data_IF_503329850243
#
_entry.id   IF_503329850243
#
_cell.length_a   1.000
_cell.length_b   1.000
_cell.length_c   1.000
_cell.angle_alpha   90.00
_cell.angle_beta   90.00
_cell.angle_gamma   90.00
#
_symmetry.space_group_name_H-M   'P 1'
#
loop_
_entity.id
_entity.type
_entity.pdbx_description
1 polymer ?
#
# COMPACT_ATOMS: atom_id res chain seq x y z
N UNK A 1 -54.07 -23.41 -12.67
CA UNK A 1 -53.12 -22.77 -12.09
C UNK A 1 -53.37 -21.62 -11.28
N UNK A 2 -53.49 -21.16 -9.82
CA UNK A 2 -53.96 -20.04 -9.56
C UNK A 2 -53.50 -18.57 -10.77
N UNK A 3 -54.13 -17.31 -10.33
CA UNK A 3 -54.19 -16.37 -11.48
C UNK A 3 -52.78 -15.57 -10.65
N UNK A 4 -52.39 -15.65 -9.57
CA UNK A 4 -51.88 -15.07 -8.68
C UNK A 4 -50.04 -15.68 -9.21
N UNK A 5 -50.09 -16.72 -9.88
CA UNK A 5 -48.38 -18.07 -10.16
C UNK A 5 -48.55 -17.49 -11.38
N UNK A 6 -48.91 -16.87 -12.03
CA UNK A 6 -48.79 -16.38 -13.31
C UNK A 6 -48.33 -14.81 -13.44
N UNK A 7 -48.91 -14.30 -12.62
CA UNK A 7 -48.63 -13.00 -12.65
C UNK A 7 -47.28 -13.14 -11.37
N UNK A 8 -46.47 -13.59 -10.43
CA UNK A 8 -45.69 -13.65 -10.27
C UNK A 8 -44.31 -14.48 -11.52
N UNK A 9 -44.81 -14.83 -12.12
CA UNK A 9 -43.57 -16.06 -13.21
C UNK A 9 -43.29 -14.69 -14.13
N UNK A 10 -44.70 -14.09 -14.59
CA UNK A 10 -44.02 -13.28 -15.48
C UNK A 10 -43.65 -11.88 -15.21
N UNK A 11 -43.32 -11.54 -13.87
CA UNK A 11 -42.86 -10.38 -13.03
C UNK A 11 -41.26 -11.01 -12.41
N UNK A 12 -41.00 -12.32 -12.65
CA UNK A 12 -39.53 -12.86 -12.62
C UNK A 12 -39.07 -12.53 -13.80
N UNK A 13 -39.63 -13.22 -15.06
CA UNK A 13 -39.06 -12.90 -16.21
C UNK A 13 -39.08 -11.62 -16.73
N UNK A 14 -39.90 -10.50 -16.39
CA UNK A 14 -39.33 -9.36 -17.04
C UNK A 14 -38.25 -8.68 -16.12
N UNK A 15 -37.86 -8.87 -14.57
CA UNK A 15 -36.98 -8.83 -13.71
C UNK A 15 -35.29 -8.95 -14.64
N UNK A 16 -35.51 -10.52 -15.07
CA UNK A 16 -34.11 -10.88 -15.70
C UNK A 16 -34.04 -10.73 -16.97
N UNK A 17 -34.71 -10.05 -17.98
CA UNK A 17 -34.32 -9.65 -19.27
C UNK A 17 -34.07 -7.91 -18.66
N UNK A 18 -34.44 -7.11 -18.08
CA UNK A 18 -33.78 -5.86 -17.95
C UNK A 18 -32.29 -5.54 -17.90
N UNK A 19 -31.66 -6.59 -16.91
CA UNK A 19 -30.16 -6.39 -17.31
C UNK A 19 -29.45 -6.82 -18.80
N UNK A 20 -30.22 -7.54 -19.50
CA UNK A 20 -29.88 -7.87 -20.86
C UNK A 20 -29.86 -6.63 -21.86
N UNK A 21 -31.34 -5.52 -21.80
CA UNK A 21 -31.49 -4.66 -22.22
C UNK A 21 -30.16 -3.67 -22.14
N UNK A 22 -29.97 -3.67 -20.36
CA UNK A 22 -29.32 -2.96 -20.25
C UNK A 22 -27.70 -3.23 -20.38
N UNK A 23 -26.93 -4.22 -20.64
CA UNK A 23 -25.92 -4.62 -21.42
C UNK A 23 -25.85 -4.25 -22.75
N UNK A 24 -27.08 -4.60 -24.06
CA UNK A 24 -27.35 -4.01 -24.98
C UNK A 24 -27.00 -2.73 -25.27
N UNK A 25 -27.40 -1.87 -24.71
CA UNK A 25 -26.76 0.21 -24.50
C UNK A 25 -25.93 0.08 -24.11
N UNK A 26 -25.37 -0.49 -23.52
CA UNK A 26 -23.31 -0.23 -22.78
C UNK A 26 -22.53 -0.33 -23.77
N UNK A 27 -22.95 -1.55 -24.74
CA UNK A 27 -21.75 -2.19 -25.90
C UNK A 27 -21.99 -1.36 -26.68
N UNK A 28 -23.31 -0.72 -27.32
CA UNK A 28 -23.31 0.24 -28.91
C UNK A 28 -22.91 1.88 -28.58
N UNK A 29 -22.80 2.32 -26.88
CA UNK A 29 -22.34 3.71 -27.27
C UNK A 29 -20.30 3.81 -27.08
N UNK A 30 -20.10 3.34 -27.18
CA UNK A 30 -18.12 3.02 -26.87
C UNK A 30 -17.27 3.34 -28.25
N UNK A 31 -17.76 4.53 -29.39
CA UNK A 31 -17.08 4.92 -29.91
C UNK A 31 -16.38 6.39 -30.04
N UNK A 32 -15.21 7.10 -29.81
CA UNK A 32 -14.46 7.74 -30.29
C UNK A 32 -14.05 8.69 -29.05
N UNK A 33 -12.60 9.05 -29.46
CA UNK A 33 -11.12 9.51 -29.10
C UNK A 33 -11.00 10.56 -30.12
N UNK A 34 -9.90 11.40 -29.57
CA UNK A 34 -9.33 12.20 -30.05
C UNK A 34 -8.65 12.76 -28.79
N UNK A 35 -7.66 13.31 -29.96
CA UNK A 35 -5.69 13.65 -29.42
C UNK A 35 -5.69 15.14 -29.25
N UNK A 36 -5.01 15.80 -28.33
CA UNK A 36 -3.84 16.53 -28.58
C UNK A 36 -3.07 17.11 -27.29
N UNK A 37 -2.18 17.69 -27.11
CA UNK A 37 -0.73 17.80 -27.93
C UNK A 37 0.18 18.52 -27.02
N UNK A 38 0.89 18.38 -26.46
CA UNK A 38 1.92 18.99 -25.96
C UNK A 38 2.79 20.59 -26.38
N UNK A 39 2.87 21.95 -25.82
CA UNK A 39 3.95 22.33 -25.72
C UNK A 39 4.57 23.24 -25.12
N UNK A 40 5.77 23.12 -24.77
CA UNK A 40 6.43 23.58 -23.41
C UNK A 40 6.92 25.13 -24.06
N UNK A 41 7.28 25.75 -23.28
CA UNK A 41 8.03 27.18 -23.40
C UNK A 41 8.59 27.41 -22.00
N UNK A 42 9.53 27.64 -22.18
CA UNK A 42 10.73 27.83 -21.43
C UNK A 42 11.35 29.68 -21.06
N UNK A 43 12.15 30.00 -20.24
CA UNK A 43 12.78 30.91 -20.30
C UNK A 43 11.69 32.26 -19.62
N UNK A 44 12.77 32.96 -18.63
CA UNK A 44 14.43 33.46 -17.76
C UNK A 44 14.05 34.19 -17.17
N UNK A 45 15.34 34.03 -15.97
CA UNK A 45 15.49 35.35 -15.04
C UNK A 45 15.81 36.54 -15.56
N UNK A 46 15.36 37.15 -14.08
CA UNK A 46 16.23 38.48 -13.76
C UNK A 46 15.76 39.03 -12.14
N UNK A 47 16.29 39.00 -10.98
CA UNK A 47 16.49 39.73 -9.81
C UNK A 47 16.22 41.56 -9.56
N UNK A 48 15.26 41.66 -8.74
CA UNK A 48 15.89 42.90 -7.41
C UNK A 48 14.61 42.87 -6.66
N UNK A 49 16.14 42.87 -5.70
CA UNK A 49 15.26 43.46 -3.71
C UNK A 49 14.69 44.26 -3.88
N UNK A 50 14.03 44.04 -2.36
CA UNK A 50 13.50 44.70 -1.26
C UNK A 50 12.18 45.45 -0.76
N UNK A 51 11.59 45.04 0.50
CA UNK A 51 10.88 45.55 1.04
C UNK A 51 9.44 46.37 0.92
N UNK A 52 8.74 45.30 1.69
CA UNK A 52 7.14 45.68 2.92
C UNK A 52 6.04 46.69 2.06
N UNK A 53 4.94 45.57 1.75
CA UNK A 53 3.83 46.02 2.45
C UNK A 53 2.97 44.82 1.74
N UNK A 54 2.12 44.98 2.90
CA UNK A 54 1.04 43.33 3.12
C UNK A 54 0.02 43.69 1.87
N UNK A 55 0.06 42.68 0.95
CA UNK A 55 -1.38 42.24 0.10
C UNK A 55 -1.86 41.74 0.14
N UNK A 56 -3.19 41.20 -0.10
CA UNK A 56 -4.33 40.30 0.14
C UNK A 56 -3.78 39.10 -0.83
N UNK A 57 -4.20 37.82 -0.45
CA UNK A 57 -3.68 36.35 -0.73
C UNK A 57 -4.15 36.63 -2.29
N UNK A 58 -3.27 36.24 -3.08
CA UNK A 58 -3.80 35.80 -4.32
C UNK A 58 -4.08 34.36 -4.56
N UNK A 59 -5.61 34.06 -4.80
CA UNK A 59 -5.86 32.85 -5.00
C UNK A 59 -5.01 31.92 -6.54
N UNK A 60 -3.96 31.11 -5.60
CA UNK A 60 -3.03 30.41 -6.44
C UNK A 60 -3.82 28.97 -6.88
N UNK A 61 -3.45 29.03 -8.52
CA UNK A 61 -4.13 28.44 -9.47
C UNK A 61 -3.59 26.46 -8.41
N UNK A 62 -4.59 25.88 -8.26
CA UNK A 62 -4.06 24.27 -7.54
C UNK A 62 -3.37 23.38 -8.62
N UNK A 63 -3.03 22.66 -8.34
CA UNK A 63 -2.09 21.16 -9.19
C UNK A 63 -3.41 20.45 -9.45
N UNK A 64 -3.40 19.62 -10.32
CA UNK A 64 -4.38 18.84 -10.63
C UNK A 64 -4.17 17.58 -9.43
N UNK A 65 -5.58 17.03 -8.48
CA UNK A 65 -5.33 16.00 -7.93
C UNK A 65 -4.73 16.35 -6.31
N UNK A 66 -4.63 17.84 -5.85
CA UNK A 66 -4.29 18.16 -4.95
C UNK A 66 -5.26 18.75 -3.12
N UNK A 67 -4.75 18.10 -2.50
CA UNK A 67 -5.44 18.50 -0.97
C UNK A 67 -4.81 20.06 -0.39
N UNK A 68 -6.19 21.16 -0.15
CA UNK A 68 -5.77 22.46 0.92
C UNK A 68 -5.34 22.13 2.09
N UNK A 69 -4.58 21.91 2.84
CA UNK A 69 -4.03 21.99 4.27
C UNK A 69 -4.05 23.42 4.78
N UNK A 70 -4.92 23.65 6.16
CA UNK A 70 -4.94 25.42 6.25
C UNK A 70 -4.21 25.47 7.94
N UNK A 71 -3.70 24.67 8.40
CA UNK A 71 -3.33 25.49 9.86
C UNK A 71 -2.16 23.93 10.68
N UNK A 72 -1.21 24.59 10.81
CA UNK A 72 -0.51 23.86 11.67
C UNK A 72 -0.05 25.08 12.95
N UNK A 73 -0.45 25.27 13.81
CA UNK A 73 -0.33 26.01 14.72
C UNK A 73 -0.27 24.99 16.16
N UNK A 74 1.21 25.10 16.60
CA UNK A 74 1.46 24.81 17.74
C UNK A 74 1.53 25.66 19.10
N UNK A 75 0.16 25.72 19.77
CA UNK A 75 0.34 25.95 21.02
C UNK A 75 0.80 24.86 21.94
N UNK A 76 1.10 25.30 22.93
CA UNK A 76 2.64 24.36 24.07
C UNK A 76 1.93 23.03 24.31
N UNK A 77 0.80 21.93 23.69
CA UNK A 77 0.72 20.92 23.49
C UNK A 77 0.01 20.30 22.76
N UNK A 78 -0.65 21.37 21.77
CA UNK A 78 -1.64 21.00 20.78
C UNK A 78 -1.29 21.39 19.37
N UNK A 79 -1.60 19.99 18.52
CA UNK A 79 -1.49 20.43 16.89
C UNK A 79 -3.05 20.38 16.51
N UNK A 80 -3.13 21.31 16.38
CA UNK A 80 -4.46 22.15 15.29
C UNK A 80 -4.14 21.76 13.44
N UNK A 81 -5.02 20.92 13.42
CA UNK A 81 -5.10 20.50 11.65
C UNK A 81 -6.46 20.79 11.29
N UNK A 82 -5.75 21.17 10.05
CA UNK A 82 -7.11 21.72 9.53
C UNK A 82 -7.03 21.00 7.40
N UNK A 83 -8.35 20.84 7.40
CA UNK A 83 -8.57 20.31 6.54
C UNK A 83 -9.91 20.90 5.52
N UNK A 84 -9.50 21.83 4.31
CA UNK A 84 -10.10 22.44 3.73
C UNK A 84 -10.69 22.30 2.59
N UNK A 85 -10.21 21.84 1.33
CA UNK A 85 -11.09 21.46 0.44
C UNK A 85 -9.75 20.59 -0.60
N UNK A 86 -10.41 19.61 -1.49
CA UNK A 86 -9.97 18.94 -2.18
C UNK A 86 -10.40 19.10 -3.77
N UNK A 87 -9.49 18.85 -4.74
CA UNK A 87 -9.98 19.50 -6.38
C UNK A 87 -9.48 18.11 -7.27
N UNK A 88 -9.89 17.96 -8.12
CA UNK A 88 -9.66 17.29 -9.20
C UNK A 88 -9.54 15.63 -8.90
N UNK A 89 -10.34 15.08 -7.89
CA UNK A 89 -10.25 13.99 -7.17
C UNK A 89 -10.55 12.32 -8.17
N UNK A 90 -9.82 11.59 -7.93
CA UNK A 90 -9.81 10.46 -8.93
C UNK A 90 -11.31 10.47 -8.57
N UNK A 91 -12.53 9.76 -9.91
CA UNK A 91 -13.18 9.25 -9.82
C UNK A 91 -13.44 8.02 -9.57
N UNK A 92 -13.89 7.30 -8.29
CA UNK A 92 -13.91 5.76 -8.29
C UNK A 92 -14.83 4.65 -8.17
N UNK A 93 -16.39 5.58 -8.54
CA UNK A 93 -17.45 5.30 -9.16
C UNK A 93 -17.96 5.03 -10.04
N UNK A 94 -18.45 4.41 -10.05
CA UNK A 94 -19.25 3.85 -11.81
C UNK A 94 -19.79 4.98 -12.34
N UNK A 95 -20.54 5.96 -11.56
CA UNK A 95 -21.40 7.11 -12.41
C UNK A 95 -19.87 8.37 -12.79
N UNK A 96 -18.62 8.65 -12.50
CA UNK A 96 -17.48 8.85 -13.05
C UNK A 96 -17.55 9.81 -11.82
N UNK A 97 -18.19 9.95 -10.62
CA UNK A 97 -18.07 10.59 -9.45
C UNK A 97 -17.25 10.03 -8.45
N UNK A 98 -16.83 10.68 -7.14
CA UNK A 98 -16.21 9.92 -5.78
C UNK A 98 -17.80 10.36 -4.84
N UNK A 99 -17.55 9.59 -3.20
CA UNK A 99 -18.14 10.11 -2.27
C UNK A 99 -16.79 10.44 -1.24
N UNK A 100 -15.81 11.57 -1.45
CA UNK A 100 -14.95 11.45 -0.60
C UNK A 100 -15.10 11.91 0.72
N UNK A 101 -14.43 11.24 1.54
CA UNK A 101 -13.86 11.91 2.94
C UNK A 101 -12.48 11.59 3.55
N UNK A 102 -11.77 12.08 4.02
CA UNK A 102 -10.73 12.36 4.28
C UNK A 102 -10.09 11.74 6.23
N UNK A 103 -9.68 10.57 6.37
CA UNK A 103 -8.81 10.08 7.69
C UNK A 103 -7.88 10.74 7.46
N UNK A 104 -7.77 11.17 8.88
CA UNK A 104 -6.23 11.99 9.86
C UNK A 104 -5.98 11.66 10.74
N UNK A 105 -4.80 11.17 10.25
CA UNK A 105 -4.14 10.97 11.98
C UNK A 105 -2.56 11.27 11.99
N UNK A 106 -1.59 10.93 13.21
CA UNK A 106 -0.33 11.24 13.46
C UNK A 106 0.27 9.27 13.22
N UNK A 107 1.90 9.79 12.84
CA UNK A 107 2.13 8.71 12.77
C UNK A 107 2.62 7.66 14.32
N UNK A 108 2.79 9.15 15.07
CA UNK A 108 3.24 8.96 16.40
C UNK A 108 1.97 7.97 17.40
N UNK A 109 0.73 8.34 16.89
CA UNK A 109 -0.57 7.65 17.75
C UNK A 109 -1.47 6.82 16.71
N UNK A 110 -1.17 6.31 15.42
CA UNK A 110 -2.29 5.38 14.75
C UNK A 110 -3.14 5.12 15.16
N UNK A 111 -3.77 5.00 16.15
CA UNK A 111 -4.56 4.54 16.87
C UNK A 111 -6.31 5.85 16.88
N UNK A 112 -5.59 7.13 17.38
CA UNK A 112 -6.67 8.36 17.19
C UNK A 112 -6.23 8.87 15.75
N UNK A 113 -7.87 8.33 15.33
CA UNK A 113 -8.20 9.15 13.85
C UNK A 113 -9.21 9.99 13.95
N UNK A 114 -9.42 10.75 13.09
CA UNK A 114 -9.96 12.31 12.82
C UNK A 114 -10.87 11.57 11.73
N UNK A 115 -11.96 11.52 11.49
CA UNK A 115 -12.79 11.63 9.67
C UNK A 115 -13.47 12.92 9.48
N UNK A 116 -13.42 13.38 8.45
CA UNK A 116 -14.38 14.14 7.85
C UNK A 116 -16.02 13.77 7.71
N UNK A 117 -16.77 14.57 7.61
CA UNK A 117 -18.25 14.23 6.80
C UNK A 117 -17.69 13.72 5.26
N UNK A 118 -18.51 12.70 4.93
CA UNK A 118 -18.45 12.30 3.65
C UNK A 118 -19.22 13.35 3.08
N UNK A 119 -18.60 13.65 1.80
CA UNK A 119 -19.52 14.71 0.64
C UNK A 119 -19.38 13.66 -0.71
N UNK A 120 -20.69 13.45 -1.05
CA UNK A 120 -21.71 12.51 -2.41
C UNK A 120 -21.00 13.18 -3.49
N UNK A 121 -20.96 12.36 -4.43
CA UNK A 121 -20.83 12.71 -5.67
C UNK A 121 -20.19 13.57 -6.54
N UNK A 122 -18.86 13.92 -5.64
CA UNK A 122 -18.08 14.71 -5.92
C UNK A 122 -16.86 14.65 -6.31
N UNK A 123 -15.73 15.33 -6.59
CA UNK A 123 -14.47 15.09 -7.29
C UNK A 123 -13.75 16.32 -6.76
N UNK A 124 -14.47 17.60 -6.15
CA UNK A 124 -13.72 19.16 -5.74
C UNK A 124 -14.89 19.13 -4.09
N UNK A 125 -14.85 18.35 -3.30
CA UNK A 125 -15.53 18.48 -1.81
C UNK A 125 -14.52 19.68 -1.12
N UNK A 126 -15.85 20.64 -0.63
CA UNK A 126 -14.77 21.61 0.22
C UNK A 126 -15.58 21.37 2.15
N UNK A 127 -14.55 20.98 2.35
CA UNK A 127 -14.33 20.22 3.72
C UNK A 127 -14.84 20.91 5.02
N UNK A 128 -14.11 22.01 5.09
CA UNK A 128 -13.62 23.00 5.81
C UNK A 128 -13.87 22.60 7.49
N UNK A 129 -13.14 21.66 7.85
CA UNK A 129 -12.85 20.78 9.16
C UNK A 129 -11.62 21.37 9.45
N UNK A 130 -11.92 20.78 11.21
CA UNK A 130 -10.79 21.14 12.21
C UNK A 130 -10.77 20.29 13.23
N UNK A 131 -9.30 19.34 13.43
CA UNK A 131 -9.21 18.26 14.19
C UNK A 131 -7.73 19.02 15.30
N UNK A 132 -7.81 18.96 16.37
CA UNK A 132 -6.93 19.01 17.38
C UNK A 132 -6.01 17.62 18.22
N UNK A 133 -4.41 17.29 17.71
CA UNK A 133 -3.89 16.28 18.65
C UNK A 133 -3.36 17.44 19.35
N UNK A 134 -3.56 16.25 20.25
CA UNK A 134 -2.50 16.81 21.72
C UNK A 134 -0.95 15.75 21.86
N UNK A 135 0.15 16.49 20.88
CA UNK A 135 1.11 15.68 21.06
C UNK A 135 2.49 16.28 21.72
N UNK A 136 2.99 15.57 22.13
CA UNK A 136 4.27 16.14 23.12
C UNK A 136 5.41 16.86 22.67
N UNK A 137 6.35 17.98 22.47
CA UNK A 137 6.64 18.56 21.88
C UNK A 137 7.90 18.14 21.47
N UNK A 138 8.38 16.89 22.36
CA UNK A 138 9.97 15.99 21.83
C UNK A 138 8.71 14.58 21.25
N UNK A 139 7.80 14.10 20.42
CA UNK A 139 7.26 13.53 19.55
C UNK A 139 7.03 14.41 18.41
N UNK A 140 6.88 15.25 18.22
CA UNK A 140 6.36 16.50 17.21
C UNK A 140 7.25 16.14 16.20
N UNK A 141 8.42 16.43 16.34
CA UNK A 141 9.97 15.84 15.55
C UNK A 141 9.91 14.98 15.02
N UNK A 142 9.49 13.83 15.34
CA UNK A 142 9.34 12.40 14.94
C UNK A 142 8.26 11.77 14.25
N UNK A 143 6.94 12.79 14.10
CA UNK A 143 5.98 12.45 13.88
C UNK A 143 5.54 13.23 12.38
N UNK A 144 4.75 12.10 11.87
CA UNK A 144 4.46 12.68 10.42
C UNK A 144 2.85 12.85 10.52
N UNK A 145 2.31 13.76 9.84
CA UNK A 145 0.77 13.82 9.78
C UNK A 145 0.62 13.26 8.23
N UNK A 146 -0.33 12.49 8.37
CA UNK A 146 -0.93 11.33 7.02
C UNK A 146 -2.50 12.04 6.96
N UNK A 147 -3.07 12.37 5.88
CA UNK A 147 -3.88 12.74 5.43
C UNK A 147 -4.68 11.80 4.21
N UNK A 148 -5.84 10.60 4.61
CA UNK A 148 -5.48 10.04 3.48
C UNK A 148 -7.48 10.19 2.84
N UNK A 149 -7.73 10.62 1.75
CA UNK A 149 -8.65 10.78 0.63
C UNK A 149 -9.64 9.24 0.50
N UNK A 150 -10.93 9.01 0.79
CA UNK A 150 -11.05 7.92 0.61
C UNK A 150 -12.63 8.59 0.19
N UNK A 151 -12.87 7.19 -1.08
CA UNK A 151 -14.23 7.09 -1.47
C UNK A 151 -15.30 6.24 -0.71
N UNK A 152 -15.97 6.89 -0.47
CA UNK A 152 -16.86 6.12 0.57
C UNK A 152 -18.08 5.03 0.03
N UNK A 153 -17.77 3.45 0.31
CA UNK A 153 -18.97 2.71 -0.34
C UNK A 153 -19.74 2.10 0.36
N UNK A 154 -21.18 1.75 0.54
CA UNK A 154 -22.14 2.13 1.24
C UNK A 154 -22.52 0.55 1.39
N UNK A 155 -21.86 -0.48 0.69
CA UNK A 155 -22.02 -2.24 0.56
C UNK A 155 -20.60 -2.66 0.13
N UNK A 156 -19.50 -1.96 -0.02
CA UNK A 156 -17.89 -2.15 -0.21
C UNK A 156 -17.01 -1.87 0.46
N UNK A 157 -15.80 -2.20 0.28
CA UNK A 157 -14.73 -1.89 0.57
C UNK A 157 -14.73 -0.09 0.67
N UNK A 158 -14.40 1.09 1.62
CA UNK A 158 -13.67 2.10 0.68
C UNK A 158 -12.94 1.94 0.10
N UNK A 159 -12.74 3.01 -1.01
CA UNK A 159 -11.27 2.93 -1.41
C UNK A 159 -10.94 4.15 -1.49
N UNK A 160 -9.57 3.77 -1.27
CA UNK A 160 -8.44 5.19 -1.25
C UNK A 160 -7.91 5.40 -2.79
N UNK A 161 -8.17 7.13 -2.17
CA UNK A 161 -8.30 7.83 -3.74
C UNK A 161 -6.71 8.30 -3.50
N UNK A 162 -6.25 8.70 -2.45
CA UNK A 162 -4.73 9.52 -2.51
C UNK A 162 -4.27 9.94 -0.94
N UNK A 163 -3.22 9.91 -0.89
CA UNK A 163 -2.64 10.27 0.76
C UNK A 163 -1.74 11.42 0.66
N UNK A 164 -1.93 12.10 1.67
CA UNK A 164 -0.86 13.85 1.65
C UNK A 164 0.22 12.73 3.00
N UNK A 165 1.22 12.93 3.20
CA UNK A 165 2.39 12.58 3.94
C UNK A 165 3.37 14.05 4.17
N UNK A 166 3.12 14.43 5.45
CA UNK A 166 4.06 15.42 6.01
C UNK A 166 4.50 15.55 6.85
N UNK A 167 6.09 15.50 7.30
CA UNK A 167 6.98 15.42 8.36
C UNK A 167 7.06 16.44 9.32
N UNK A 168 6.31 15.99 10.68
CA UNK A 168 6.64 17.63 11.04
C UNK A 168 7.78 18.66 11.12
N UNK A 169 8.55 17.58 11.45
CA UNK A 169 10.18 18.15 11.38
C UNK A 169 10.26 19.35 10.78
N UNK A 170 9.73 18.73 9.18
CA UNK A 170 9.92 19.79 8.04
C UNK A 170 9.36 20.71 8.08
N UNK A 171 8.43 21.44 8.86
CA UNK A 171 7.38 22.27 8.57
C UNK A 171 7.85 23.66 10.30
N UNK A 172 7.24 24.56 9.89
CA UNK A 172 8.01 25.43 11.06
C UNK A 172 6.43 26.06 11.44
N UNK A 173 6.12 24.98 12.60
CA UNK A 173 4.83 24.88 13.27
C UNK A 173 4.58 26.67 14.25
N UNK A 174 5.29 27.44 14.12
CA UNK A 174 4.62 28.60 14.64
C UNK A 174 4.22 29.37 14.15
N UNK A 175 3.87 29.48 13.10
CA UNK A 175 2.92 30.13 11.82
C UNK A 175 2.05 29.05 11.28
N UNK A 176 1.23 30.04 11.65
CA UNK A 176 -0.06 29.14 10.61
C UNK A 176 0.24 28.92 9.12
N UNK A 177 0.09 27.75 8.59
CA UNK A 177 0.74 27.67 7.23
C UNK A 177 -0.52 26.50 6.42
N UNK A 178 -0.91 27.50 5.45
CA UNK A 178 -1.80 26.98 4.40
C UNK A 178 -1.11 26.61 2.87
N UNK A 179 -1.35 25.65 2.99
CA UNK A 179 -0.19 24.81 1.41
C UNK A 179 -1.41 24.09 1.19
N UNK A 180 -1.43 24.19 -0.86
CA UNK A 180 -1.68 22.44 -1.57
C UNK A 180 -0.56 21.93 -1.02
N UNK A 181 -1.04 20.69 -1.55
CA UNK A 181 -0.38 19.16 -1.48
C UNK A 181 -0.83 18.43 -2.52
N UNK A 182 0.06 17.70 -3.33
CA UNK A 182 -0.48 16.59 -4.00
C UNK A 182 -0.92 15.38 -4.13
N UNK A 183 -1.65 14.33 -4.19
CA UNK A 183 -2.33 13.26 -3.63
C UNK A 183 -1.42 12.56 -3.91
N UNK A 184 -0.43 11.61 -2.93
CA UNK A 184 0.11 10.67 -3.55
C UNK A 184 -0.34 9.48 -3.61
N UNK A 185 -0.42 8.65 -4.64
CA UNK A 185 -0.79 7.39 -5.08
C UNK A 185 -0.80 6.52 -3.49
N UNK A 186 -1.71 6.36 -2.80
CA UNK A 186 -1.76 5.58 -1.86
C UNK A 186 -0.99 4.31 -1.79
N UNK A 187 0.22 3.50 -1.45
CA UNK A 187 1.15 2.88 -1.26
C UNK A 187 0.12 2.65 -0.04
N UNK A 188 -0.85 1.18 -0.14
CA UNK A 188 -1.30 0.65 1.13
C UNK A 188 -0.19 -0.26 1.70
N UNK A 189 1.26 0.72 1.68
CA UNK A 189 2.39 -0.60 2.51
C UNK A 189 2.09 -0.26 3.70
N UNK A 190 0.94 -0.69 4.56
CA UNK A 190 0.86 -1.47 5.64
C UNK A 190 2.00 -1.90 5.64
N UNK A 191 3.10 -1.34 7.02
CA UNK A 191 4.28 -1.53 6.94
C UNK A 191 4.08 -3.03 7.37
N UNK A 192 4.61 -4.04 6.83
CA UNK A 192 4.52 -5.65 7.49
C UNK A 192 5.32 -6.10 7.76
N UNK A 193 6.74 -5.36 8.02
CA UNK A 193 7.89 -5.47 8.93
C UNK A 193 9.07 -5.48 7.99
N UNK A 194 9.92 -5.67 8.51
CA UNK A 194 11.54 -6.11 7.97
C UNK A 194 12.48 -7.21 8.56
N UNK A 195 12.83 -7.80 7.52
CA UNK A 195 13.69 -9.21 8.34
C UNK A 195 15.05 -8.95 7.54
N UNK A 196 16.02 -9.86 7.92
CA UNK A 196 17.31 -9.71 8.19
C UNK A 196 17.97 -11.19 7.89
N UNK A 197 18.29 -11.36 6.65
CA UNK A 197 18.95 -12.56 6.14
C UNK A 197 20.26 -12.90 5.52
N UNK A 198 20.69 -13.85 5.63
CA UNK A 198 22.14 -13.71 5.02
C UNK A 198 22.13 -14.92 3.91
N UNK A 199 22.76 -14.48 2.18
CA UNK A 199 22.88 -15.70 1.41
C UNK A 199 24.16 -15.48 1.30
N UNK A 200 24.64 -16.34 0.84
CA UNK A 200 25.96 -17.36 0.40
C UNK A 200 25.47 -18.33 -1.04
N UNK A 201 26.29 -18.04 -1.75
CA UNK A 201 26.62 -19.19 -2.78
C UNK A 201 28.18 -19.32 -2.90
N UNK A 202 28.29 -21.10 -3.42
CA UNK A 202 29.54 -21.39 -3.70
C UNK A 202 29.26 -22.11 -5.00
N UNK A 203 29.84 -21.53 -6.43
CA UNK A 203 29.29 -22.27 -7.69
C UNK A 203 29.91 -23.55 -7.91
N UNK A 204 31.59 -23.59 -6.87
CA UNK A 204 32.26 -25.19 -7.11
C UNK A 204 30.93 -26.43 -6.23
N UNK A 205 30.75 -26.15 -5.71
CA UNK A 205 29.48 -27.49 -5.26
C UNK A 205 28.08 -26.61 -5.06
N UNK A 206 27.98 -26.13 -5.99
CA UNK A 206 26.50 -25.47 -6.05
C UNK A 206 25.63 -25.54 -4.92
N UNK A 207 26.24 -24.62 -4.00
CA UNK A 207 25.27 -24.59 -2.55
C UNK A 207 24.89 -23.57 -2.56
N UNK A 208 23.85 -23.49 -2.26
CA UNK A 208 23.05 -21.68 -1.88
C UNK A 208 22.66 -22.37 -0.82
N UNK A 209 23.44 -21.07 0.02
CA UNK A 209 23.06 -20.93 1.67
C UNK A 209 22.72 -19.97 2.17
N UNK A 210 21.23 -19.90 3.08
CA UNK A 210 20.13 -19.14 3.57
C UNK A 210 20.30 -18.85 4.71
N UNK A 211 20.27 -18.21 5.31
CA UNK A 211 20.70 -18.05 6.86
C UNK A 211 19.82 -17.05 7.51
N UNK A 212 18.58 -17.50 7.78
CA UNK A 212 17.07 -16.52 8.48
C UNK A 212 18.03 -15.79 9.75
N UNK A 213 18.07 -14.61 9.82
CA UNK A 213 18.83 -14.10 11.03
C UNK A 213 17.83 -13.46 12.05
N UNK A 214 16.81 -12.32 11.66
CA UNK A 214 15.83 -12.01 12.54
C UNK A 214 15.25 -10.65 11.97
N UNK A 215 13.61 -11.17 12.51
CA UNK A 215 13.14 -9.83 12.04
C UNK A 215 12.37 -8.70 13.02
N UNK A 216 11.74 -7.49 12.31
CA UNK A 216 11.71 -6.38 13.32
C UNK A 216 10.10 -5.67 12.72
N UNK A 217 9.69 -5.48 13.75
CA UNK A 217 8.45 -4.25 13.44
C UNK A 217 7.46 -5.43 12.46
N UNK A 218 7.00 -6.48 12.66
CA UNK A 218 6.27 -7.11 12.39
C UNK A 218 4.97 -6.72 12.74
N UNK A 219 3.92 -6.55 11.13
CA UNK A 219 2.63 -6.79 11.62
C UNK A 219 2.00 -7.73 12.41
N UNK A 220 1.22 -6.54 13.61
CA UNK A 220 0.57 -7.33 14.30
C UNK A 220 -0.96 -8.18 13.61
N UNK A 221 -1.15 -9.51 13.84
CA UNK A 221 -1.87 -10.85 12.77
C UNK A 221 -3.06 -11.31 14.45
N UNK A 222 -2.63 -11.34 15.09
CA UNK A 222 -3.49 -11.98 16.70
C UNK A 222 -4.62 -10.29 16.83
N UNK A 223 -5.48 -11.39 17.35
CA UNK A 223 -6.60 -10.29 17.89
C UNK A 223 -6.22 -10.61 19.86
N UNK A 224 -5.99 -11.62 19.98
CA UNK A 224 -5.43 -11.81 22.24
C UNK A 224 -3.65 -11.92 21.49
N UNK A 225 -3.25 -11.36 21.14
CA UNK A 225 -1.21 -11.20 21.46
C UNK A 225 -0.85 -10.65 20.61
N UNK A 226 0.26 -10.72 20.06
CA UNK A 226 1.05 -10.19 18.95
C UNK A 226 1.10 -11.05 17.62
N UNK A 227 1.85 -11.72 17.60
CA UNK A 227 2.44 -12.60 16.30
C UNK A 227 2.98 -14.35 16.67
N UNK A 228 2.92 -15.01 16.03
CA UNK A 228 3.48 -15.99 16.27
C UNK A 228 4.20 -16.53 14.98
N UNK A 229 5.47 -15.86 14.63
CA UNK A 229 6.14 -15.41 13.80
C UNK A 229 7.21 -17.05 13.17
N UNK A 230 7.21 -17.18 12.17
CA UNK A 230 7.69 -18.38 11.52
C UNK A 230 8.38 -18.11 9.88
N UNK A 231 9.32 -18.39 9.33
CA UNK A 231 9.58 -17.98 8.46
C UNK A 231 9.69 -19.42 7.25
N UNK A 232 8.99 -19.06 5.81
CA UNK A 232 9.09 -19.89 4.80
C UNK A 232 10.21 -19.59 3.70
N UNK A 233 11.39 -20.84 3.85
CA UNK A 233 12.12 -20.63 2.28
C UNK A 233 11.77 -21.31 1.06
N UNK A 234 11.17 -20.47 0.12
CA UNK A 234 10.77 -21.51 -1.14
C UNK A 234 11.94 -20.91 -1.83
N UNK A 235 12.56 -21.99 -3.01
CA UNK A 235 13.40 -21.89 -4.46
C UNK A 235 11.99 -22.10 -5.46
N UNK A 236 12.01 -21.43 -6.13
CA UNK A 236 11.22 -21.51 -7.69
C UNK A 236 12.12 -21.78 -8.40
N UNK A 237 12.10 -22.76 -9.37
CA UNK A 237 13.15 -23.13 -10.54
C UNK A 237 11.86 -22.72 -12.09
N UNK A 238 12.18 -21.66 -12.72
CA UNK A 238 11.76 -21.35 -13.74
C UNK A 238 9.62 -21.34 -13.62
N UNK A 239 9.46 -20.63 -12.39
CA UNK A 239 8.39 -20.29 -12.01
C UNK A 239 7.65 -21.42 -11.38
N UNK A 240 8.16 -22.72 -11.93
CA UNK A 240 7.87 -23.75 -10.89
C UNK A 240 7.95 -23.99 -9.18
N UNK A 241 7.06 -24.42 -7.82
CA UNK A 241 8.08 -24.79 -6.69
C UNK A 241 8.84 -25.52 -6.69
N UNK A 242 10.28 -25.36 -6.02
CA UNK A 242 10.84 -26.46 -6.41
C UNK A 242 11.09 -27.11 -4.74
N UNK A 243 12.15 -26.25 -4.06
CA UNK A 243 12.29 -26.77 -2.85
C UNK A 243 11.30 -25.74 -1.92
N UNK A 244 11.43 -26.23 -0.33
CA UNK A 244 11.02 -25.36 0.85
C UNK A 244 11.63 -25.84 2.10
N UNK A 245 11.90 -25.27 3.10
CA UNK A 245 12.14 -25.25 4.09
C UNK A 245 11.42 -24.15 4.90
N UNK A 246 11.23 -24.61 6.49
CA UNK A 246 11.02 -23.36 7.17
C UNK A 246 11.43 -23.51 8.63
N UNK A 247 11.39 -22.50 9.46
CA UNK A 247 12.39 -22.23 10.54
C UNK A 247 11.61 -22.88 11.78
N UNK A 248 11.88 -22.70 12.75
CA UNK A 248 11.24 -22.90 14.14
C UNK A 248 10.21 -21.21 14.16
N UNK A 249 9.18 -22.04 14.95
CA UNK A 249 8.11 -20.98 15.62
C UNK A 249 8.43 -20.18 16.43
N UNK A 250 8.89 -18.60 16.53
CA UNK A 250 8.53 -17.79 17.48
C UNK A 250 7.42 -17.54 18.05
N UNK A 251 6.84 -17.57 19.61
CA UNK A 251 5.59 -16.77 20.21
C UNK A 251 5.98 -15.07 20.69
N UNK A 252 4.65 -15.25 20.50
CA UNK A 252 4.06 -13.90 20.98
C UNK A 252 4.93 -12.56 20.91
N UNK A 253 5.52 -12.62 19.46
CA UNK A 253 6.82 -11.60 19.18
C UNK A 253 6.60 -10.74 17.72
N UNK A 254 6.91 -9.54 18.04
CA UNK A 254 6.99 -8.71 16.49
C UNK A 254 8.26 -8.56 15.89
N UNK A 255 9.53 -9.16 16.79
CA UNK A 255 10.59 -8.80 16.68
C UNK A 255 11.55 -10.25 16.84
N UNK A 256 10.82 -11.13 16.15
CA UNK A 256 11.81 -12.38 16.15
C UNK A 256 13.16 -12.70 15.63
N UNK A 257 13.57 -13.39 16.79
CA UNK A 257 15.24 -13.94 16.63
C UNK A 257 15.42 -15.52 16.19
N UNK A 258 15.96 -15.70 14.99
CA UNK A 258 16.00 -17.22 14.60
C UNK A 258 17.20 -17.94 14.40
N UNK A 259 17.97 -17.04 13.94
CA UNK A 259 19.54 -17.53 13.86
C UNK A 259 19.50 -18.81 13.07
N UNK A 260 18.75 -19.60 12.05
CA UNK A 260 18.52 -20.60 11.23
C UNK A 260 18.98 -20.98 10.10
N UNK A 261 19.78 -21.97 9.80
CA UNK A 261 20.71 -21.95 8.10
C UNK A 261 19.53 -22.76 7.64
N UNK A 262 19.44 -22.34 6.34
CA UNK A 262 19.06 -23.67 5.65
C UNK A 262 19.86 -23.92 3.88
N UNK A 263 20.50 -24.67 3.62
CA UNK A 263 21.03 -25.29 2.81
C UNK A 263 20.33 -25.80 1.53
N UNK A 264 20.70 -25.26 0.31
CA UNK A 264 19.88 -25.92 -0.84
C UNK A 264 20.76 -26.45 -2.15
N UNK A 265 20.93 -27.50 -2.65
CA UNK A 265 21.95 -27.81 -3.71
C UNK A 265 21.02 -27.05 -5.16
N UNK A 266 21.73 -26.03 -5.64
CA UNK A 266 21.54 -25.16 -6.86
C UNK A 266 22.40 -25.43 -8.10
N UNK A 267 22.83 -26.19 -8.65
CA UNK A 267 23.72 -26.21 -9.98
C UNK A 267 23.91 -24.77 -10.57
N UNK A 268 25.13 -24.43 -10.36
CA UNK A 268 25.59 -23.22 -11.37
C UNK A 268 24.41 -22.67 -12.66
N UNK A 269 24.54 -23.84 -13.72
CA UNK A 269 23.95 -23.51 -14.64
C UNK A 269 22.19 -23.40 -14.17
N UNK A 270 21.51 -23.45 -13.27
CA UNK A 270 20.25 -23.16 -12.80
C UNK A 270 20.49 -21.57 -11.94
N UNK A 271 21.04 -21.38 -11.48
CA UNK A 271 20.79 -20.08 -10.65
C UNK A 271 20.24 -19.05 -10.82
N UNK A 272 20.52 -18.50 -12.31
CA UNK A 272 20.21 -17.56 -13.15
C UNK A 272 18.25 -17.69 -13.02
N UNK A 273 17.83 -18.72 -13.30
CA UNK A 273 16.30 -19.20 -12.98
C UNK A 273 15.55 -19.90 -12.08
N UNK A 274 16.41 -19.42 -10.93
CA UNK A 274 16.00 -19.82 -9.81
C UNK A 274 15.98 -18.46 -8.94
N UNK A 275 14.76 -18.40 -8.15
CA UNK A 275 14.10 -17.78 -7.74
C UNK A 275 13.95 -17.88 -6.06
N UNK A 276 14.65 -17.43 -4.96
CA UNK A 276 14.75 -17.59 -3.35
C UNK A 276 13.64 -16.31 -2.77
N UNK A 277 12.32 -17.43 -2.74
CA UNK A 277 10.80 -16.65 -2.25
C UNK A 277 10.81 -16.87 -0.80
N UNK A 278 10.90 -15.56 0.02
CA UNK A 278 11.17 -15.78 1.62
C UNK A 278 9.63 -15.20 1.86
N UNK A 279 9.02 -15.80 3.04
CA UNK A 279 7.88 -15.40 3.47
C UNK A 279 7.33 -15.58 4.96
N UNK A 280 7.27 -14.74 5.85
CA UNK A 280 7.29 -14.71 6.83
C UNK A 280 5.45 -14.93 7.39
N UNK A 281 5.42 -15.54 7.69
CA UNK A 281 3.80 -16.50 8.56
C UNK A 281 3.56 -15.76 10.25
N UNK A 282 2.51 -15.96 10.42
CA UNK A 282 1.81 -15.84 11.99
C UNK A 282 1.11 -17.29 12.11
N UNK A 283 1.77 -18.02 12.67
CA UNK A 283 0.92 -19.22 13.27
C UNK A 283 0.08 -19.57 14.54
N UNK A 284 -0.91 -19.69 14.05
CA UNK A 284 -2.02 -20.01 14.50
C UNK A 284 -2.81 -21.12 15.71
N UNK A 285 -2.60 -21.70 16.60
CA UNK A 285 -2.96 -22.97 17.27
C UNK A 285 -4.36 -23.43 16.49
N UNK A 286 -5.19 -22.36 16.46
CA UNK A 286 -6.56 -22.69 16.34
C UNK A 286 -7.49 -22.36 14.66
N UNK A 287 -6.93 -21.39 14.13
CA UNK A 287 -7.21 -20.76 12.82
C UNK A 287 -6.11 -21.45 11.79
N UNK A 288 -6.12 -20.79 10.62
CA UNK A 288 -4.95 -21.25 9.32
C UNK A 288 -4.36 -20.01 9.29
N UNK A 289 -2.66 -20.25 9.65
CA UNK A 289 -1.71 -19.56 9.12
C UNK A 289 -1.71 -18.66 8.43
N UNK A 290 -1.89 -17.48 8.77
CA UNK A 290 -1.93 -16.45 7.67
C UNK A 290 -0.81 -15.60 7.56
N UNK A 291 -0.08 -15.28 5.87
CA UNK A 291 1.11 -14.66 5.85
C UNK A 291 1.23 -13.42 5.98
N UNK A 292 2.16 -13.26 6.98
CA UNK A 292 2.06 -11.74 7.11
C UNK A 292 3.21 -10.78 6.15
N UNK A 293 3.76 -10.88 5.63
CA UNK A 293 4.68 -10.32 4.59
C UNK A 293 5.68 -11.39 3.79
N UNK A 294 5.87 -10.72 2.61
CA UNK A 294 6.90 -12.22 1.46
C UNK A 294 7.41 -10.97 0.98
N UNK A 295 8.56 -11.56 0.20
CA UNK A 295 9.54 -10.87 -0.63
C UNK A 295 10.26 -12.57 -1.78
N UNK A 296 10.78 -11.65 -2.71
CA UNK A 296 11.71 -12.99 -3.68
C UNK A 296 13.04 -12.24 -3.63
N UNK A 297 14.02 -13.46 -4.39
CA UNK A 297 15.53 -12.48 -4.64
C UNK A 297 15.73 -13.92 -5.55
N UNK A 298 16.31 -12.70 -6.89
CA UNK A 298 16.58 -13.60 -7.74
C UNK A 298 16.75 -12.68 -9.01
N UNK A 299 17.89 -13.69 -10.43
CA UNK A 299 17.72 -12.33 -11.36
C UNK A 299 16.64 -11.33 -12.07
N UNK A 300 15.38 -11.88 -11.87
CA UNK A 300 14.18 -10.88 -11.81
C UNK A 300 13.37 -10.33 -11.34
N UNK A 301 13.98 -10.43 -9.63
CA UNK A 301 14.15 -9.17 -8.70
C UNK A 301 14.52 -7.91 -9.16
N UNK A 302 13.70 -6.65 -8.65
CA UNK A 302 14.45 -5.31 -8.88
C UNK A 302 14.48 -4.53 -7.63
N UNK A 303 15.30 -3.84 -7.60
CA UNK A 303 15.86 -2.80 -6.09
C UNK A 303 16.81 -3.22 -5.64
N UNK A 304 16.51 -3.55 -4.19
CA UNK A 304 17.23 -4.28 -2.81
C UNK A 304 17.05 -5.37 -2.98
N UNK A 305 16.22 -6.21 -3.63
CA UNK A 305 16.24 -7.34 -3.84
C UNK A 305 17.22 -8.01 -4.23
N UNK A 306 17.16 -7.39 -5.61
CA UNK A 306 18.36 -7.44 -6.98
C UNK A 306 19.93 -7.27 -6.58
N UNK A 307 20.04 -6.42 -5.81
CA UNK A 307 21.52 -5.80 -5.57
C UNK A 307 21.99 -6.77 -4.68
N UNK A 308 20.95 -7.51 -3.85
CA UNK A 308 21.45 -8.66 -2.39
C UNK A 308 21.68 -9.75 -2.96
N UNK A 309 20.86 -10.25 -4.45
CA UNK A 309 21.15 -11.41 -4.70
C UNK A 309 22.26 -10.89 -5.81
N UNK A 310 22.80 -10.31 -6.66
CA UNK A 310 23.93 -9.92 -7.11
C UNK A 310 25.18 -9.94 -6.58
N UNK A 311 25.26 -9.32 -5.34
CA UNK A 311 26.20 -9.00 -4.70
C UNK A 311 26.79 -10.50 -4.02
N UNK A 312 25.50 -11.31 -3.69
CA UNK A 312 25.87 -12.82 -3.22
C UNK A 312 26.63 -13.65 -4.56
N UNK A 313 26.36 -13.10 -5.73
CA UNK A 313 27.08 -14.20 -6.90
C UNK A 313 28.47 -13.49 -6.87
N UNK A 314 28.50 -12.35 -7.38
CA UNK A 314 29.85 -11.34 -7.47
C UNK A 314 30.88 -11.85 -6.15
N UNK A 315 30.55 -11.89 -5.00
CA UNK A 315 31.02 -12.00 -4.05
C UNK A 315 31.33 -13.65 -3.73
N UNK A 316 31.68 -15.08 -4.37
CA UNK A 316 31.65 -16.30 -3.77
C UNK A 316 32.44 -16.81 -2.68
N UNK A 317 31.05 -17.37 -1.75
CA UNK A 317 32.15 -18.05 -0.28
C UNK A 317 31.97 -17.32 0.75
N UNK A 318 31.56 -15.82 0.51
CA UNK A 318 31.35 -14.66 1.46
C UNK A 318 29.89 -14.44 1.93
N UNK A 319 29.61 -14.91 3.08
CA UNK A 319 28.02 -14.51 3.39
C UNK A 319 27.75 -13.28 3.35
N UNK A 320 26.59 -12.56 2.85
CA UNK A 320 25.85 -11.44 2.57
C UNK A 320 25.06 -11.21 3.42
N UNK A 321 24.83 -10.30 4.88
CA UNK A 321 23.16 -10.28 5.58
C UNK A 321 22.80 -9.05 4.92
N UNK A 322 21.19 -9.03 4.77
CA UNK A 322 20.99 -7.46 4.89
C UNK A 322 19.65 -7.62 5.02
N UNK A 323 18.83 -6.56 5.81
CA UNK A 323 17.71 -5.99 6.06
C UNK A 323 17.03 -5.44 4.51
N UNK A 324 15.60 -6.81 4.31
CA UNK A 324 14.77 -6.45 3.93
C UNK A 324 13.46 -6.30 3.98
N UNK A 325 12.29 -5.03 3.38
CA UNK A 325 11.05 -4.63 3.71
C UNK A 325 10.26 -5.70 3.24
N UNK A 326 9.44 -5.86 3.92
CA UNK A 326 8.25 -7.02 3.50
C UNK A 326 7.27 -6.51 2.73
N UNK A 327 7.12 -6.95 1.75
CA UNK A 327 5.79 -6.58 0.76
C UNK A 327 4.62 -7.91 0.87
N UNK A 328 3.26 -7.26 0.49
CA UNK A 328 2.18 -8.04 0.17
C UNK A 328 1.97 -9.41 -0.23
N UNK A 329 1.46 -10.58 0.07
CA UNK A 329 1.86 -12.10 -0.54
C UNK A 329 1.56 -11.31 -2.19
N UNK A 330 0.17 -10.98 -2.40
CA UNK A 330 -0.31 -11.04 -3.44
C UNK A 330 0.60 -10.42 -4.84
N UNK A 331 1.11 -9.23 -4.46
CA UNK A 331 1.82 -8.37 -5.08
C UNK A 331 3.40 -8.89 -5.38
N UNK A 332 3.97 -9.81 -4.46
CA UNK A 332 5.07 -10.71 -4.89
C UNK A 332 4.59 -12.14 -5.43
N UNK A 333 3.60 -12.72 -4.92
CA UNK A 333 2.98 -13.88 -6.11
C UNK A 333 2.90 -13.38 -7.33
N UNK A 334 2.21 -12.38 -7.66
CA UNK A 334 1.89 -11.81 -9.11
C UNK A 334 3.24 -11.76 -10.04
N UNK A 335 4.17 -10.69 -9.05
CA UNK A 335 5.59 -10.34 -9.78
C UNK A 335 5.78 -11.67 -10.23
N UNK A 336 6.32 -12.87 -9.55
CA UNK A 336 6.88 -14.32 -10.13
C UNK A 336 5.68 -14.99 -10.89
N UNK A 337 4.60 -14.70 -11.28
CA UNK A 337 3.77 -15.18 -12.16
C UNK A 337 3.39 -16.59 -11.60
N UNK A 338 3.10 -16.90 -10.08
CA UNK A 338 2.55 -17.87 -9.93
C UNK A 338 0.99 -18.25 -10.06
N UNK A 339 0.57 -18.89 -10.64
CA UNK A 339 -1.19 -18.61 -10.93
C UNK A 339 -2.01 -19.26 -9.60
N UNK A 340 -2.55 -18.15 -9.22
CA UNK A 340 -3.21 -18.12 -8.01
C UNK A 340 -4.40 -19.67 -8.14
N UNK A 341 -4.41 -20.41 -7.47
CA UNK A 341 -6.00 -21.53 -7.55
C UNK A 341 -6.59 -20.77 -7.62
N UNK A 342 -7.49 -20.41 -8.50
CA UNK A 342 -8.76 -20.40 -8.41
C UNK A 342 -9.36 -21.67 -7.81
N UNK A 343 -10.01 -21.25 -6.83
CA UNK A 343 -10.77 -22.41 -5.95
C UNK A 343 -12.36 -22.17 -6.50
N UNK A 344 -12.28 -23.22 -7.64
CA UNK A 344 -13.43 -23.63 -8.17
C UNK A 344 -14.16 -23.77 -6.91
N UNK A 345 -15.43 -23.05 -7.48
CA UNK A 345 -16.91 -23.84 -6.38
C UNK A 345 -16.84 -25.19 -6.00
N UNK A 346 -16.56 -25.53 -5.62
CA UNK A 346 -17.45 -27.41 -5.39
C UNK A 346 -18.76 -27.29 -5.42
N UNK A 347 -19.22 -27.82 -6.34
CA UNK A 347 -20.71 -28.25 -6.46
C UNK A 347 -21.13 -28.89 -5.32
N UNK A 348 -21.87 -28.97 -4.34
CA UNK A 348 -22.41 -29.74 -3.53
C UNK A 348 -23.22 -30.83 -4.49
N UNK A 349 -23.21 -31.87 -4.50
CA UNK A 349 -24.06 -33.27 -4.96
C UNK A 349 -24.96 -33.32 -4.08
#
# INVERSE_FOLDING_TARGET
VPKWALITVAVAGAILLLPFLICIVKCCCSKKKPKKKERIGLCAVSNSTTTNLVRPAFPSIPPPSSLRILTLCLTPLQLKVGVKQAVELKAMDSGGTSDPYVIVYLTSDVRKRYETKVYRKTLNPIFNESFTFQVPQAEVSESTLVMQVYDFNRFAKHDIIGEVRLPLASVNLQHVIEQWSDLAVSSKEEHLGEICFSLRYVPSTGKLTVLILEARQLKRMDSDGLSDPFVKVHLILNRKKWKKKRTSVKKNTLSPYFNEVFVFDVPFSQIQNVDVVISVWDHDKVTKNEPIGKLFLGCRATGNQLRHWSDMLSNPRRPLAQWHILQPPDVVDKALGLKSHLKLPLHSR
#
